data_IF_122104334565
#
_entry.id   IF_122104334565
#
_cell.length_a   1.000
_cell.length_b   1.000
_cell.length_c   1.000
_cell.angle_alpha   90.00
_cell.angle_beta   90.00
_cell.angle_gamma   90.00
#
_symmetry.space_group_name_H-M   'P 1'
#
loop_
_entity.id
_entity.type
_entity.pdbx_description
1 polymer ?
#
# COMPACT_ATOMS: atom_id res chain seq x y z
N UNK A 1 6.39 15.65 3.64
CA UNK A 1 6.75 14.93 4.76
C UNK A 1 6.17 13.42 4.75
N UNK A 2 6.61 12.46 4.77
CA UNK A 2 5.58 11.28 4.87
C UNK A 2 5.66 10.91 6.41
N UNK A 3 4.63 10.53 7.11
CA UNK A 3 4.67 10.03 8.25
C UNK A 3 4.39 8.68 7.83
N UNK A 4 4.37 7.84 7.00
CA UNK A 4 4.23 6.35 6.82
C UNK A 4 5.63 5.80 7.61
N UNK A 5 6.63 5.85 7.86
CA UNK A 5 7.67 5.09 8.52
C UNK A 5 7.39 4.89 9.91
N UNK A 6 6.09 5.79 10.26
CA UNK A 6 5.86 5.53 11.72
C UNK A 6 4.91 5.01 12.02
N UNK A 7 4.01 4.77 11.00
CA UNK A 7 2.61 3.84 11.08
C UNK A 7 2.72 2.78 10.83
N UNK A 8 1.29 1.36 11.56
CA UNK A 8 1.75 0.49 11.61
C UNK A 8 0.64 -0.03 10.46
N UNK A 9 -0.18 0.60 10.10
CA UNK A 9 -1.12 0.36 9.53
C UNK A 9 -1.51 1.94 8.45
N UNK A 10 -1.74 1.67 7.30
CA UNK A 10 -1.77 2.90 6.73
C UNK A 10 -3.25 2.83 5.52
N UNK A 11 -3.65 3.40 6.04
CA UNK A 11 -5.54 3.70 5.59
C UNK A 11 -5.46 4.53 4.14
N UNK A 12 -6.09 3.97 3.15
CA UNK A 12 -6.03 5.01 1.72
C UNK A 12 -6.78 4.59 1.05
N UNK A 13 -7.33 5.67 0.30
CA UNK A 13 -8.25 5.16 -1.08
C UNK A 13 -7.62 3.89 -2.14
N UNK A 14 -6.38 3.62 -2.00
CA UNK A 14 -5.57 2.81 -2.86
C UNK A 14 -4.93 3.76 -4.29
N UNK A 15 -4.49 5.14 -4.40
CA UNK A 15 -3.57 5.65 -5.23
C UNK A 15 -2.49 5.06 -5.33
N UNK A 16 -1.89 5.51 -6.78
CA UNK A 16 -0.69 4.63 -7.24
C UNK A 16 0.52 5.14 -6.29
N UNK A 17 0.90 6.91 -5.55
CA UNK A 17 1.43 6.70 -5.20
C UNK A 17 1.19 6.61 -3.87
N UNK A 18 0.14 6.40 -2.66
CA UNK A 18 0.64 6.05 -1.32
C UNK A 18 0.71 3.98 -1.42
N UNK A 19 0.32 3.34 -2.66
CA UNK A 19 0.91 2.44 -2.70
C UNK A 19 2.07 1.92 -2.59
N UNK A 20 2.82 3.16 -3.79
CA UNK A 20 4.80 2.74 -4.00
C UNK A 20 4.97 2.95 -2.37
N UNK A 21 4.52 4.23 -1.65
CA UNK A 21 4.87 4.55 -0.38
C UNK A 21 4.77 3.25 0.64
N UNK A 22 3.85 2.61 0.67
CA UNK A 22 3.10 2.06 1.68
C UNK A 22 4.58 0.31 1.51
N UNK A 23 4.50 0.37 0.29
CA UNK A 23 5.36 -1.05 -0.63
C UNK A 23 6.83 -0.36 -0.22
N UNK A 24 7.51 0.60 -0.30
CA UNK A 24 8.52 0.70 0.52
C UNK A 24 8.76 0.85 1.86
N UNK A 25 8.01 1.40 2.43
CA UNK A 25 8.54 1.74 4.14
C UNK A 25 8.03 0.14 4.48
N UNK A 26 7.23 -0.91 4.15
CA UNK A 26 6.86 -2.86 4.66
C UNK A 26 5.78 -2.07 5.39
N UNK A 27 4.75 -1.28 5.27
CA UNK A 27 3.25 -1.11 6.04
C UNK A 27 2.05 -1.91 5.65
N UNK A 28 1.74 -2.43 5.88
CA UNK A 28 0.13 -2.93 5.89
C UNK A 28 -0.89 -1.77 5.56
N UNK A 29 -1.64 -2.18 4.55
CA UNK A 29 -2.74 -0.81 4.05
C UNK A 29 -4.08 -1.70 4.45
N UNK A 30 -5.03 -0.61 4.66
CA UNK A 30 -6.30 -0.72 4.32
C UNK A 30 -6.95 -0.11 3.29
N UNK A 31 -7.41 -0.68 2.40
CA UNK A 31 -7.59 0.02 1.05
C UNK A 31 -9.27 0.29 1.22
N UNK A 32 -9.40 1.43 0.88
CA UNK A 32 -11.22 1.71 0.70
C UNK A 32 -11.46 2.44 -0.57
N UNK A 33 -11.04 1.73 -2.44
CA UNK A 33 -11.01 2.41 -3.23
C UNK A 33 -12.65 2.72 -3.34
N UNK A 34 -12.19 4.09 -4.29
CA UNK A 34 -13.35 5.11 -4.45
C UNK A 34 -14.02 4.79 -5.59
N UNK A 35 -12.68 4.66 -6.73
CA UNK A 35 -12.62 4.74 -8.32
C UNK A 35 -11.45 4.48 -9.03
N UNK A 36 -12.37 4.04 -10.14
CA UNK A 36 -10.66 3.34 -11.28
C UNK A 36 -9.78 2.40 -10.81
N UNK A 37 -8.45 3.76 -10.49
CA UNK A 37 -6.91 2.95 -10.25
C UNK A 37 -7.01 1.76 -9.18
N UNK A 38 -7.84 2.74 -8.15
CA UNK A 38 -8.11 2.60 -7.11
C UNK A 38 -8.68 0.84 -6.48
N UNK A 39 -9.45 0.41 -7.50
CA UNK A 39 -10.20 -0.77 -7.42
C UNK A 39 -8.69 -1.76 -7.64
N UNK A 40 -8.24 -1.53 -9.00
CA UNK A 40 -6.94 -2.13 -9.38
C UNK A 40 -5.36 -2.50 -8.41
N UNK A 41 -5.56 -1.19 -7.86
CA UNK A 41 -4.77 -1.51 -6.87
C UNK A 41 -4.87 -1.94 -5.15
N UNK A 42 -6.40 -2.15 -5.45
CA UNK A 42 -6.78 -2.77 -3.72
C UNK A 42 -6.74 -4.31 -4.25
N UNK A 43 -6.97 -4.74 -5.63
CA UNK A 43 -6.69 -5.75 -5.85
C UNK A 43 -5.23 -6.84 -5.64
N UNK A 44 -4.72 -5.74 -5.87
CA UNK A 44 -3.22 -6.15 -6.15
C UNK A 44 -2.54 -6.29 -5.10
N UNK A 45 -3.46 -5.55 -4.06
CA UNK A 45 -3.09 -5.72 -2.58
C UNK A 45 -3.63 -7.00 -1.61
N UNK A 46 -4.12 -7.00 -1.90
CA UNK A 46 -5.00 -8.32 -1.91
C UNK A 46 -4.70 -9.66 -2.54
N UNK A 47 -4.23 -9.69 -3.39
CA UNK A 47 -3.67 -10.79 -4.09
C UNK A 47 -2.13 -11.17 -3.22
N UNK A 48 -1.03 -9.73 -3.25
CA UNK A 48 0.13 -9.87 -2.47
C UNK A 48 0.01 -10.31 -1.39
N UNK A 49 -1.38 -9.87 -0.30
CA UNK A 49 -1.60 -10.11 1.13
C UNK A 49 -0.40 -9.46 1.86
N UNK A 50 -0.33 -8.40 1.50
CA UNK A 50 0.00 -6.56 2.00
C UNK A 50 -1.22 -6.01 2.55
N UNK A 51 -2.10 -6.45 2.40
CA UNK A 51 -3.42 -5.19 3.03
C UNK A 51 -4.71 -5.96 2.45
N UNK A 52 -5.88 -5.42 3.23
CA UNK A 52 -6.92 -5.76 3.08
C UNK A 52 -7.84 -4.65 2.33
N UNK A 53 -8.77 -5.35 1.76
CA UNK A 53 -9.84 -3.95 1.04
C UNK A 53 -11.02 -3.74 1.67
N UNK A 54 -11.99 -2.98 1.75
CA UNK A 54 -13.16 -2.72 2.41
C UNK A 54 -13.99 -1.96 1.75
N UNK A 55 -14.91 -2.80 0.70
CA UNK A 55 -15.78 -2.02 -0.34
C UNK A 55 -16.35 -1.16 -0.05
N UNK A 56 -16.45 0.33 -0.87
CA UNK A 56 -17.25 1.31 -0.77
C UNK A 56 -18.75 0.96 0.09
N UNK A 57 -19.07 0.05 -0.72
CA UNK A 57 -20.36 -0.38 -0.30
C UNK A 57 -20.52 -1.34 1.24
N UNK A 58 -19.97 -1.72 1.38
CA UNK A 58 -19.26 -2.12 3.14
C UNK A 58 -18.72 -1.50 3.99
N UNK A 59 -17.97 -0.17 3.31
CA UNK A 59 -18.05 0.79 4.63
C UNK A 59 -18.50 1.04 5.77
N UNK A 60 -17.81 0.80 7.19
CA UNK A 60 -18.50 1.29 7.74
C UNK A 60 -17.55 1.42 8.84
N UNK A 61 -17.53 2.05 10.77
CA UNK A 61 -16.74 2.06 11.42
C UNK A 61 -16.61 0.85 12.12
N UNK A 62 -17.34 -0.06 12.07
CA UNK A 62 -17.09 -1.42 12.53
C UNK A 62 -16.42 -2.26 11.56
N UNK A 63 -16.52 -2.10 10.41
CA UNK A 63 -15.83 -2.90 9.20
C UNK A 63 -14.01 -2.29 9.38
N UNK A 64 -13.82 -1.16 9.44
CA UNK A 64 -12.87 -0.62 9.52
C UNK A 64 -11.94 -1.23 11.13
N UNK A 65 -13.02 -0.96 12.05
CA UNK A 65 -12.40 -1.43 13.06
C UNK A 65 -11.83 -3.00 13.01
N UNK A 66 -12.46 -3.98 12.84
CA UNK A 66 -12.61 -5.65 12.52
C UNK A 66 -10.98 -5.39 11.56
N UNK A 67 -10.58 -4.70 10.27
CA UNK A 67 -10.05 -4.69 9.54
C UNK A 67 -8.44 -3.95 10.23
N UNK A 68 -8.77 -3.20 11.40
CA UNK A 68 -7.21 -2.64 11.90
C UNK A 68 -6.99 -3.75 12.75
N UNK A 69 -7.77 -4.36 13.71
CA UNK A 69 -7.44 -5.44 14.64
C UNK A 69 -7.20 -6.45 14.09
N UNK A 70 -7.32 -7.23 13.00
CA UNK A 70 -7.16 -8.11 12.08
C UNK A 70 -5.59 -7.98 11.55
N UNK A 71 -5.17 -7.15 11.20
CA UNK A 71 -3.74 -7.12 10.76
C UNK A 71 -2.86 -7.25 11.45
N UNK A 72 -2.68 -6.82 12.59
CA UNK A 72 -1.85 -6.80 14.00
C UNK A 72 -1.11 -8.55 14.14
N UNK A 73 -3.00 -8.80 13.98
CA UNK A 73 -3.43 -10.28 14.56
C UNK A 73 -2.27 -11.77 13.77
N UNK A 74 -2.32 -11.30 12.21
CA UNK A 74 -2.04 -11.92 11.16
C UNK A 74 -0.94 -11.75 11.37
N UNK A 75 0.21 -12.37 11.30
CA UNK A 75 1.85 -12.34 10.90
C UNK A 75 1.90 -12.01 9.35
N UNK A 76 1.32 -12.60 8.88
CA UNK A 76 1.51 -13.15 7.32
C UNK A 76 1.32 -11.69 6.54
N UNK A 77 0.53 -10.67 7.16
CA UNK A 77 0.66 -9.47 6.81
C UNK A 77 1.89 -8.78 6.78
N UNK A 78 2.14 -8.38 7.90
CA UNK A 78 4.06 -7.43 7.99
C UNK A 78 5.01 -8.16 7.64
N UNK A 79 4.66 -9.93 7.74
CA UNK A 79 6.06 -10.50 6.86
C UNK A 79 5.94 -10.24 5.52
N UNK A 80 4.75 -10.68 4.40
CA UNK A 80 4.95 -10.30 3.06
C UNK A 80 4.96 -8.59 2.93
N UNK A 81 4.94 -7.85 3.61
CA UNK A 81 4.80 -6.52 3.53
C UNK A 81 6.44 -5.97 3.32
N UNK A 82 7.19 -6.70 4.85
CA UNK A 82 8.65 -6.95 4.57
C UNK A 82 9.45 -7.56 3.74
N UNK A 83 8.76 -8.18 3.25
CA UNK A 83 9.69 -9.42 1.92
C UNK A 83 9.34 -8.43 0.91
N UNK A 84 8.09 -7.90 0.35
CA UNK A 84 8.06 -6.52 -0.62
C UNK A 84 9.17 -5.55 -0.38
N UNK A 85 8.73 -4.74 0.46
CA UNK A 85 9.67 -3.63 0.59
C UNK A 85 11.14 -3.68 0.54
N UNK A 86 11.66 -5.18 0.95
CA UNK A 86 13.15 -5.72 0.61
C UNK A 86 13.36 -5.41 -0.55
N UNK A 87 12.88 -6.36 -1.75
CA UNK A 87 12.68 -6.21 -2.64
C UNK A 87 12.41 -4.72 -3.57
N UNK A 88 11.45 -3.89 -3.52
CA UNK A 88 11.23 -2.86 -3.51
C UNK A 88 12.73 -2.04 -3.28
N UNK A 89 13.02 -1.74 -2.41
CA UNK A 89 14.32 -0.83 -2.15
C UNK A 89 15.39 -1.27 -2.54
N UNK A 90 15.55 -2.77 -2.93
CA UNK A 90 16.80 -2.90 -3.88
C UNK A 90 16.76 -2.33 -5.73
N UNK A 91 15.43 -2.38 -6.00
CA UNK A 91 15.19 -1.75 -6.94
C UNK A 91 15.71 -0.57 -7.19
N UNK A 92 14.61 0.39 -6.07
CA UNK A 92 14.85 1.88 -5.48
C UNK A 92 16.42 2.15 -5.76
N UNK A 93 17.40 1.45 -5.44
CA UNK A 93 18.97 1.78 -5.25
C UNK A 93 19.14 1.30 -6.63
N UNK A 94 18.80 1.14 -7.91
CA UNK A 94 19.41 1.04 -9.06
C UNK A 94 18.88 2.46 -9.85
N UNK A 95 20.44 2.49 -10.86
CA UNK A 95 19.78 4.02 -11.36
C UNK A 95 18.92 3.45 -12.52
N UNK A 96 18.06 2.56 -12.63
CA UNK A 96 16.89 2.45 -13.17
C UNK A 96 15.97 2.58 -13.08
N UNK A 97 15.44 2.11 -11.82
CA UNK A 97 14.32 2.95 -11.01
C UNK A 97 14.02 4.38 -10.77
N UNK A 98 15.45 4.88 -10.47
CA UNK A 98 15.87 6.53 -10.45
C UNK A 98 15.19 7.04 -11.62
N UNK A 99 16.02 6.43 -12.62
CA UNK A 99 15.97 7.02 -14.23
C UNK A 99 14.09 6.98 -14.11
N UNK A 100 13.27 5.82 -14.17
CA UNK A 100 11.99 5.36 -14.54
C UNK A 100 11.02 6.63 -13.29
N UNK A 101 11.67 6.72 -12.12
CA UNK A 101 10.38 7.87 -11.69
C UNK A 101 10.83 9.28 -12.12
N UNK A 102 12.13 9.70 -12.49
CA UNK A 102 12.26 11.23 -12.97
C UNK A 102 11.67 11.18 -14.22
N UNK A 103 11.44 10.56 -15.14
CA UNK A 103 10.92 10.50 -16.31
C UNK A 103 9.27 10.39 -15.91
N UNK A 104 8.58 9.63 -15.19
CA UNK A 104 7.42 9.96 -14.51
C UNK A 104 7.02 10.96 -14.00
N UNK A 105 8.03 12.01 -13.29
CA UNK A 105 7.53 12.82 -12.63
C UNK A 105 7.82 14.30 -13.73
N UNK A 106 9.40 14.26 -14.70
CA UNK A 106 8.47 14.88 -15.69
C UNK A 106 7.26 15.13 -16.58
N UNK A 107 6.76 13.40 -17.14
CA UNK A 107 5.52 13.79 -17.79
C UNK A 107 4.31 14.04 -17.49
N UNK A 108 4.25 14.37 -15.78
CA UNK A 108 3.30 14.56 -15.04
C UNK A 108 3.63 15.66 -14.39
N UNK A 109 4.13 16.64 -15.15
CA UNK A 109 4.54 18.16 -14.69
C UNK A 109 3.20 18.83 -15.51
#
# INVERSE_FOLDING_TARGET
>A
MSILPYCDIFITHGGTNSFHEAVYFGIPMIVIPQKGDQYINAKVISQLGIGLCIEKKSWSYFTLRNSIQRIPEDSTYKNRCRELSEKYQKYADSDYVIRKITELIEINR
#
